data_IF_618147549998
#
_entry.id   IF_618147549998
#
_cell.length_a   1.000
_cell.length_b   1.000
_cell.length_c   1.000
_cell.angle_alpha   90.00
_cell.angle_beta   90.00
_cell.angle_gamma   90.00
#
_symmetry.space_group_name_H-M   'P 1'
#
loop_
_entity.id
_entity.type
_entity.pdbx_description
1 polymer ?
#
# COMPACT_ATOMS: atom_id res chain seq x y z
N UNK A 1 -15.66 39.05 -55.53
CA UNK A 1 -16.50 39.85 -54.04
C UNK A 1 -16.36 39.61 -52.96
N UNK A 2 -16.06 38.04 -53.23
CA UNK A 2 -16.29 37.40 -51.70
C UNK A 2 -15.08 37.27 -50.73
N UNK A 3 -14.08 38.06 -51.11
CA UNK A 3 -12.49 37.65 -50.04
C UNK A 3 -12.42 38.54 -48.60
N UNK A 4 -13.46 39.81 -49.26
CA UNK A 4 -13.47 41.14 -48.48
C UNK A 4 -14.61 40.30 -46.91
N UNK A 5 -15.78 39.55 -47.08
CA UNK A 5 -16.35 39.32 -45.93
C UNK A 5 -15.55 38.60 -45.09
N UNK A 6 -14.81 37.60 -45.11
CA UNK A 6 -14.46 36.85 -44.63
C UNK A 6 -13.08 37.68 -43.36
N UNK A 7 -12.23 38.60 -43.40
CA UNK A 7 -11.26 39.30 -43.20
C UNK A 7 -12.15 40.30 -42.44
N UNK A 8 -13.38 40.58 -42.30
CA UNK A 8 -14.10 41.58 -41.89
C UNK A 8 -14.81 41.14 -40.45
N UNK A 9 -14.78 39.79 -40.52
CA UNK A 9 -15.51 38.65 -39.40
C UNK A 9 -14.33 38.49 -38.51
N UNK A 10 -13.26 38.46 -39.07
CA UNK A 10 -11.74 38.10 -38.18
C UNK A 10 -11.74 39.43 -37.06
N UNK A 11 -11.77 41.05 -37.66
CA UNK A 11 -11.44 41.92 -37.07
C UNK A 11 -12.58 42.49 -35.72
N UNK A 12 -13.71 41.61 -35.19
CA UNK A 12 -14.40 41.65 -34.41
C UNK A 12 -14.83 40.71 -33.05
N UNK A 13 -13.38 39.79 -33.01
CA UNK A 13 -13.09 39.38 -31.99
C UNK A 13 -12.34 40.46 -31.05
N UNK A 14 -12.86 40.67 -30.16
CA UNK A 14 -12.72 41.26 -29.20
C UNK A 14 -11.59 40.36 -28.34
N UNK A 15 -10.38 40.93 -28.17
CA UNK A 15 -9.27 39.98 -27.18
C UNK A 15 -9.51 40.55 -26.01
N UNK A 16 -8.91 39.77 -25.47
CA UNK A 16 -8.71 39.81 -24.01
C UNK A 16 -7.61 40.75 -23.24
N UNK A 17 -8.27 41.95 -22.52
CA UNK A 17 -7.23 43.13 -21.91
C UNK A 17 -6.08 42.40 -21.40
N UNK A 18 -5.28 42.44 -20.84
CA UNK A 18 -3.77 42.13 -20.52
C UNK A 18 -4.27 42.24 -18.60
N UNK A 19 -5.27 43.23 -18.33
CA UNK A 19 -5.63 43.60 -17.00
C UNK A 19 -6.48 42.20 -16.29
N UNK A 20 -7.52 41.55 -17.65
CA UNK A 20 -8.53 40.85 -17.47
C UNK A 20 -7.25 39.40 -16.98
N UNK A 21 -6.57 39.25 -18.03
CA UNK A 21 -5.70 38.11 -17.69
C UNK A 21 -4.51 37.86 -16.33
N UNK A 22 -4.41 39.50 -15.91
CA UNK A 22 -3.69 39.40 -14.66
C UNK A 22 -4.86 39.20 -13.31
N UNK A 23 -5.39 39.90 -13.52
CA UNK A 23 -6.64 39.64 -13.01
C UNK A 23 -6.98 38.36 -12.58
N UNK A 24 -7.46 37.24 -13.61
CA UNK A 24 -7.70 36.08 -13.35
C UNK A 24 -6.41 35.14 -12.60
N UNK A 25 -5.24 35.25 -13.12
CA UNK A 25 -4.01 34.21 -12.83
C UNK A 25 -4.06 34.63 -11.22
N UNK A 26 -4.06 36.17 -11.06
CA UNK A 26 -4.39 36.51 -9.59
C UNK A 26 -5.38 35.67 -8.52
N UNK A 27 -6.58 35.80 -9.53
CA UNK A 27 -7.58 34.48 -8.17
C UNK A 27 -7.10 33.68 -8.13
N UNK A 28 -6.81 32.66 -9.79
CA UNK A 28 -6.27 31.54 -9.57
C UNK A 28 -5.12 31.20 -9.05
N UNK A 29 -4.19 31.85 -8.64
CA UNK A 29 -3.14 31.70 -7.20
C UNK A 29 -3.61 31.74 -6.19
N UNK A 30 -4.28 32.03 -6.18
CA UNK A 30 -5.22 32.45 -4.52
C UNK A 30 -5.96 31.21 -4.54
N UNK A 31 -6.70 30.52 -4.97
CA UNK A 31 -7.27 29.29 -5.14
C UNK A 31 -6.69 28.33 -5.01
N UNK A 32 -5.35 28.39 -5.95
CA UNK A 32 -4.51 27.05 -5.96
C UNK A 32 -3.79 26.76 -4.40
N UNK A 33 -3.04 28.67 -3.99
CA UNK A 33 -2.63 28.30 -2.88
C UNK A 33 -3.53 27.52 -1.54
N UNK A 34 -4.89 27.83 -1.43
CA UNK A 34 -5.71 27.36 -0.48
C UNK A 34 -5.97 25.55 -0.91
N UNK A 35 -6.34 25.50 -1.77
CA UNK A 35 -6.54 23.77 -2.32
C UNK A 35 -5.34 22.84 -2.33
N UNK A 36 -4.08 23.56 -2.63
CA UNK A 36 -3.15 21.93 -2.54
C UNK A 36 -2.64 21.51 -1.13
N UNK A 37 -2.61 22.61 -0.01
CA UNK A 37 -1.89 21.84 1.28
C UNK A 37 -3.81 20.71 1.19
N UNK A 38 -4.80 21.27 1.31
CA UNK A 38 -6.00 20.28 1.38
C UNK A 38 -5.50 18.63 0.63
N UNK A 39 -5.65 19.04 -0.36
CA UNK A 39 -5.59 17.89 -1.22
C UNK A 39 -4.01 16.79 -0.79
N UNK A 40 -3.34 17.73 -1.24
CA UNK A 40 -2.21 16.41 -0.37
C UNK A 40 -2.68 15.60 0.92
N UNK A 41 -2.99 16.47 1.87
CA UNK A 41 -3.35 15.54 2.94
C UNK A 41 -4.83 14.80 2.87
N UNK A 42 -4.90 14.76 1.61
CA UNK A 42 -6.16 13.53 1.59
C UNK A 42 -5.85 12.51 0.71
N UNK A 43 -4.78 12.86 -0.07
CA UNK A 43 -4.05 12.01 -1.29
C UNK A 43 -3.25 10.85 -0.43
N UNK A 44 -2.84 11.22 0.92
CA UNK A 44 -2.15 10.75 1.77
C UNK A 44 -2.84 9.48 2.51
N UNK A 45 -3.87 10.02 2.90
CA UNK A 45 -4.88 9.61 3.70
C UNK A 45 -5.39 8.16 2.32
N UNK A 46 -5.41 8.63 1.28
CA UNK A 46 -6.25 7.28 0.25
C UNK A 46 -5.49 6.37 -0.10
N UNK A 47 -4.01 6.91 -0.24
CA UNK A 47 -2.53 5.66 0.43
C UNK A 47 -2.82 5.14 1.00
N UNK A 48 -3.18 5.62 2.60
CA UNK A 48 -3.16 4.71 3.56
C UNK A 48 -4.29 3.60 3.71
N UNK A 49 -5.28 4.47 3.09
CA UNK A 49 -6.40 3.22 2.79
C UNK A 49 -6.03 1.96 1.60
N UNK A 50 -5.58 2.10 0.44
CA UNK A 50 -5.21 1.41 -0.28
C UNK A 50 -4.32 0.35 -0.14
N UNK A 51 -2.79 0.94 0.57
CA UNK A 51 -1.82 0.00 1.14
C UNK A 51 -2.32 -0.89 2.02
N UNK A 52 -3.46 -0.48 3.23
CA UNK A 52 -4.50 -1.75 3.82
C UNK A 52 -5.62 -2.60 3.29
N UNK A 53 -6.10 -1.79 2.24
CA UNK A 53 -6.86 -2.81 0.96
C UNK A 53 -5.70 -3.95 1.02
N UNK A 54 -4.53 -3.42 0.22
CA UNK A 54 -4.11 -4.48 -0.34
C UNK A 54 -3.37 -5.52 0.32
N UNK A 55 -2.95 -4.62 1.87
CA UNK A 55 -2.17 -5.85 2.47
C UNK A 55 -3.25 -7.15 2.89
N UNK A 56 -4.28 -6.53 2.97
CA UNK A 56 -5.70 -7.34 3.65
C UNK A 56 -5.87 -8.54 2.10
N UNK A 57 -5.76 -8.38 0.96
CA UNK A 57 -5.99 -9.11 0.00
C UNK A 57 -4.45 -10.10 0.36
N UNK A 58 -3.15 -9.53 0.64
CA UNK A 58 -2.48 -10.51 0.72
C UNK A 58 -2.19 -11.19 1.90
N UNK A 59 -2.86 -10.74 2.99
CA UNK A 59 -3.44 -11.64 4.67
C UNK A 59 -4.35 -12.76 4.00
N UNK A 60 -5.58 -12.42 3.41
CA UNK A 60 -6.44 -13.41 3.20
C UNK A 60 -5.75 -14.30 1.89
N UNK A 61 -5.15 -13.99 1.19
CA UNK A 61 -4.34 -15.04 -0.07
C UNK A 61 -3.56 -16.13 0.33
N UNK A 62 -2.81 -15.36 1.63
CA UNK A 62 -1.38 -16.28 2.43
C UNK A 62 -2.33 -17.27 3.24
N UNK A 63 -3.30 -16.72 3.87
CA UNK A 63 -4.11 -17.48 4.79
C UNK A 63 -5.11 -18.87 3.85
N UNK A 64 -5.38 -18.55 2.95
CA UNK A 64 -6.17 -19.41 2.05
C UNK A 64 -5.00 -20.71 1.61
N UNK A 65 -4.26 -20.28 1.17
CA UNK A 65 -2.58 -21.21 0.76
C UNK A 65 -2.22 -21.83 2.15
N UNK A 66 -2.36 -21.00 3.22
CA UNK A 66 -1.81 -22.05 4.39
C UNK A 66 -2.80 -23.10 4.88
N UNK A 67 -3.66 -22.89 4.02
CA UNK A 67 -5.36 -23.49 4.86
C UNK A 67 -5.25 -24.96 4.21
N UNK A 68 -5.04 -24.59 2.50
CA UNK A 68 -4.74 -25.58 1.45
C UNK A 68 -3.25 -26.29 2.13
N UNK A 69 -2.42 -26.10 2.41
CA UNK A 69 -0.79 -26.62 2.67
C UNK A 69 -1.91 -27.10 4.15
N UNK A 70 -2.17 -26.93 4.78
CA UNK A 70 -2.49 -28.00 6.01
C UNK A 70 -3.05 -28.61 5.89
N UNK A 71 -4.21 -28.38 4.65
CA UNK A 71 -5.01 -29.70 4.42
C UNK A 71 -4.29 -30.90 3.63
N UNK A 72 -3.17 -30.83 3.38
CA UNK A 72 -2.54 -31.19 2.16
C UNK A 72 -1.59 -32.03 3.28
N UNK A 73 -1.01 -31.32 4.27
CA UNK A 73 0.32 -31.65 4.95
C UNK A 73 -0.33 -33.64 6.06
N UNK A 74 0.04 -34.30 5.81
CA UNK A 74 -0.03 -35.95 6.60
C UNK A 74 0.57 -35.55 7.88
N UNK A 75 1.69 -34.63 8.54
CA UNK A 75 2.43 -34.21 9.49
C UNK A 75 1.52 -33.11 10.57
N UNK A 76 2.21 -33.67 11.56
CA UNK A 76 1.45 -32.66 12.25
C UNK A 76 2.79 -31.23 11.99
N UNK A 77 1.52 -29.97 11.90
CA UNK A 77 2.21 -28.36 11.42
C UNK A 77 2.87 -28.11 12.93
N UNK A 78 4.18 -28.20 12.62
CA UNK A 78 5.11 -27.85 13.20
C UNK A 78 5.15 -26.34 12.63
N UNK A 79 4.54 -25.01 13.22
CA UNK A 79 4.97 -23.56 12.82
C UNK A 79 6.29 -23.27 12.93
N UNK A 80 7.22 -23.52 12.04
CA UNK A 80 8.39 -22.90 11.95
C UNK A 80 8.08 -21.46 11.57
N UNK A 81 8.33 -20.63 12.72
CA UNK A 81 8.17 -18.96 13.03
C UNK A 81 9.13 -18.71 12.23
N UNK A 82 10.02 -19.00 11.28
CA UNK A 82 11.12 -18.38 10.13
C UNK A 82 10.62 -17.59 9.63
N UNK A 83 10.61 -16.65 9.25
CA UNK A 83 10.17 -15.81 8.22
C UNK A 83 11.61 -16.07 7.27
N UNK A 84 11.57 -17.55 5.91
CA UNK A 84 12.42 -17.71 5.29
C UNK A 84 12.72 -16.29 4.61
N UNK A 85 14.10 -16.20 4.33
CA UNK A 85 14.76 -15.01 3.92
C UNK A 85 13.82 -14.79 2.36
N UNK A 86 13.64 -15.45 2.06
CA UNK A 86 12.22 -15.48 0.72
C UNK A 86 10.96 -15.30 0.84
N UNK A 87 10.65 -14.64 2.39
CA UNK A 87 8.86 -14.59 2.67
C UNK A 87 8.41 -15.93 2.29
N UNK A 88 8.96 -17.13 2.44
CA UNK A 88 7.92 -18.28 2.87
C UNK A 88 7.97 -18.74 3.49
N UNK A 89 7.18 -19.62 3.72
CA UNK A 89 6.48 -20.28 5.00
C UNK A 89 6.18 -21.67 5.18
N UNK A 90 6.96 -22.49 5.92
CA UNK A 90 6.39 -23.66 5.54
C UNK A 90 5.40 -24.33 6.54
N UNK A 91 4.12 -25.10 6.30
CA UNK A 91 3.03 -25.81 6.92
C UNK A 91 3.53 -27.44 6.39
N UNK A 92 4.11 -28.07 7.67
CA UNK A 92 4.20 -29.53 7.35
C UNK A 92 5.24 -29.71 6.04
N UNK A 93 4.69 -30.41 5.47
CA UNK A 93 6.04 -30.85 4.10
C UNK A 93 5.20 -29.44 3.05
N UNK A 94 4.58 -29.16 3.20
CA UNK A 94 4.36 -28.01 2.14
C UNK A 94 5.16 -26.82 2.36
N UNK A 95 5.10 -25.83 1.41
CA UNK A 95 5.86 -24.55 0.99
C UNK A 95 5.23 -23.53 0.62
N UNK A 96 4.36 -22.56 1.36
CA UNK A 96 3.89 -21.19 0.52
C UNK A 96 4.82 -20.45 0.56
N UNK A 97 4.81 -19.95 -1.12
CA UNK A 97 5.63 -18.89 -1.52
C UNK A 97 4.90 -17.47 -1.34
N UNK A 98 5.78 -16.55 -1.26
CA UNK A 98 5.49 -15.10 -1.02
C UNK A 98 5.02 -15.06 -2.57
N UNK A 99 5.63 -15.45 -3.76
CA UNK A 99 5.50 -15.63 -5.23
C UNK A 99 3.70 -16.10 -5.29
N UNK A 100 3.08 -17.47 -4.71
CA UNK A 100 1.97 -17.84 -4.78
C UNK A 100 0.75 -16.75 -4.25
N UNK A 101 1.26 -16.53 -2.94
CA UNK A 101 0.50 -15.62 -1.87
C UNK A 101 0.21 -14.31 -2.80
N UNK A 102 1.34 -14.02 -3.74
CA UNK A 102 1.38 -12.21 -4.02
C UNK A 102 0.39 -12.67 -5.64
N UNK A 103 0.64 -13.88 -6.16
CA UNK A 103 -0.23 -14.29 -7.77
C UNK A 103 -1.30 -14.09 -7.34
N UNK A 104 -2.29 -14.67 -6.09
CA UNK A 104 -3.38 -15.06 -5.62
C UNK A 104 -4.24 -13.77 -5.20
N UNK A 105 -3.32 -13.13 -4.66
CA UNK A 105 -3.73 -11.55 -4.32
C UNK A 105 -3.89 -10.61 -5.30
N UNK A 106 -3.34 -10.97 -6.18
CA UNK A 106 -3.33 -9.91 -7.92
C UNK A 106 -2.48 -8.93 -7.33
N UNK A 107 -1.12 -9.26 -6.55
CA UNK A 107 0.03 -8.31 -6.18
C UNK A 107 1.12 -8.76 -6.54
N UNK A 108 1.93 -7.31 -6.85
CA UNK A 108 3.48 -7.97 -7.14
C UNK A 108 4.29 -8.31 -5.92
N UNK A 109 4.88 -9.96 -6.06
CA UNK A 109 5.41 -10.33 -4.72
C UNK A 109 6.54 -10.12 -4.33
N UNK A 110 7.40 -8.90 -4.76
CA UNK A 110 8.50 -8.08 -4.53
C UNK A 110 8.25 -7.02 -3.03
N UNK A 111 7.22 -6.81 -3.59
CA UNK A 111 5.97 -6.10 -2.12
C UNK A 111 5.88 -6.59 -0.69
N UNK A 112 5.82 -8.08 -1.22
CA UNK A 112 5.58 -8.60 0.35
C UNK A 112 6.99 -9.38 0.69
N UNK A 113 7.28 -8.76 1.83
CA UNK A 113 8.51 -8.75 2.58
C UNK A 113 8.62 -10.44 3.80
N UNK A 114 7.30 -10.71 4.39
CA UNK A 114 7.13 -11.78 4.95
C UNK A 114 6.07 -11.98 5.51
N UNK A 115 6.01 -13.41 6.11
CA UNK A 115 4.85 -14.14 6.27
C UNK A 115 5.29 -14.64 7.27
N UNK A 116 4.80 -14.90 8.40
CA UNK A 116 4.37 -15.76 9.68
C UNK A 116 3.13 -16.61 9.89
N UNK A 117 3.29 -17.93 10.54
CA UNK A 117 2.24 -18.29 11.05
C UNK A 117 1.93 -19.24 12.42
N UNK A 118 1.20 -19.11 13.02
CA UNK A 118 1.21 -19.71 14.72
C UNK A 118 0.95 -21.01 13.92
N UNK A 119 1.31 -22.32 15.10
CA UNK A 119 0.88 -23.64 15.10
C UNK A 119 -0.30 -24.18 14.63
N UNK A 120 -0.92 -23.08 14.97
CA UNK A 120 -2.44 -23.54 14.66
C UNK A 120 -2.85 -23.23 13.05
N UNK A 121 -1.74 -22.96 12.32
CA UNK A 121 -1.55 -22.61 11.35
C UNK A 121 -2.17 -21.43 10.67
N UNK A 122 -2.63 -20.03 11.50
CA UNK A 122 -2.95 -18.97 11.49
C UNK A 122 -2.35 -18.10 10.92
N UNK A 123 -2.12 -17.19 10.01
CA UNK A 123 -1.29 -15.84 9.81
C UNK A 123 -1.56 -15.25 10.71
N UNK A 124 0.00 -15.01 10.94
CA UNK A 124 -0.03 -13.92 12.76
C UNK A 124 0.74 -12.51 12.20
N UNK A 125 1.11 -12.63 10.73
CA UNK A 125 2.33 -11.36 10.62
C UNK A 125 2.44 -11.68 8.87
N UNK A 126 2.14 -10.24 8.11
CA UNK A 126 2.62 -10.23 7.01
C UNK A 126 3.31 -8.36 6.74
N UNK A 127 3.75 -8.57 6.21
CA UNK A 127 4.44 -6.78 5.88
C UNK A 127 4.36 -6.81 3.94
N UNK A 128 3.61 -5.88 4.10
CA UNK A 128 3.40 -4.93 2.58
C UNK A 128 3.93 -3.96 2.14
N UNK A 129 4.35 -3.66 0.71
CA UNK A 129 5.58 -2.48 0.91
C UNK A 129 5.12 -2.10 -0.18
N UNK A 130 4.62 -0.74 -0.32
CA UNK A 130 4.27 -0.01 -1.94
C UNK A 130 4.37 1.57 -1.69
N UNK A 131 5.69 2.21 -1.62
CA UNK A 131 5.99 3.20 -1.11
C UNK A 131 6.23 3.99 0.74
N UNK A 132 5.01 3.19 1.16
CA UNK A 132 4.94 2.92 2.62
C UNK A 132 4.56 1.72 2.68
N UNK A 133 4.82 1.11 4.23
CA UNK A 133 4.81 -0.17 4.56
C UNK A 133 3.71 -0.67 5.47
N UNK A 134 2.81 -1.22 4.72
CA UNK A 134 1.79 -1.84 6.18
C UNK A 134 2.63 -3.31 6.52
N UNK A 135 1.89 -3.32 7.82
CA UNK A 135 2.40 -4.36 8.90
C UNK A 135 1.01 -5.16 9.29
N UNK A 136 1.05 -5.58 9.04
CA UNK A 136 -0.34 -6.89 9.74
C UNK A 136 0.44 -7.63 10.65
N UNK A 137 -0.31 -7.79 11.73
CA UNK A 137 -0.18 -8.75 12.81
C UNK A 137 -0.89 -8.96 13.99
N UNK A 138 -1.08 -9.79 14.67
CA UNK A 138 -2.22 -10.17 15.58
C UNK A 138 -2.29 -9.61 16.82
N UNK A 139 -0.48 -9.31 17.41
CA UNK A 139 -0.19 -8.55 18.67
C UNK A 139 0.41 -7.19 18.46
N UNK A 140 0.10 -6.11 19.58
CA UNK A 140 0.27 -4.98 19.15
C UNK A 140 1.97 -5.10 19.01
N UNK A 141 2.39 -4.36 17.89
CA UNK A 141 4.11 -4.41 17.58
C UNK A 141 4.66 -3.38 18.11
N UNK A 142 5.28 -3.99 19.06
CA UNK A 142 6.27 -3.13 19.88
C UNK A 142 7.50 -2.59 19.81
N UNK A 143 7.84 -1.61 19.83
CA UNK A 143 9.34 -0.65 19.14
C UNK A 143 9.37 -0.61 17.61
N UNK A 144 8.17 -0.21 17.27
CA UNK A 144 8.04 0.14 16.20
C UNK A 144 8.03 2.04 16.03
N UNK A 145 8.62 2.22 14.98
CA UNK A 145 8.43 3.81 14.82
C UNK A 145 7.30 4.50 14.50
N UNK A 146 6.70 5.66 14.72
CA UNK A 146 5.37 6.06 14.71
C UNK A 146 4.53 5.91 13.92
N UNK A 147 3.98 5.23 13.92
CA UNK A 147 2.39 4.68 13.39
C UNK A 147 1.73 5.83 12.76
N UNK A 148 1.31 5.73 11.39
CA UNK A 148 0.69 6.91 10.77
C UNK A 148 -0.71 6.60 10.56
N UNK A 149 -1.10 5.38 10.59
CA UNK A 149 -2.58 5.10 10.96
C UNK A 149 -2.39 3.64 11.24
N UNK A 150 -3.86 3.29 11.99
CA UNK A 150 -3.89 2.13 12.42
C UNK A 150 -5.47 1.68 12.07
N UNK A 151 -5.90 0.24 11.41
CA UNK A 151 -7.18 -0.30 10.89
C UNK A 151 -7.25 -1.31 11.70
N UNK A 152 -7.00 -2.07 13.07
CA UNK A 152 -7.26 -2.96 13.38
C UNK A 152 -6.35 -3.57 13.68
N UNK A 153 -5.79 -5.17 12.89
CA UNK A 153 -4.48 -5.79 13.27
C UNK A 153 -3.39 -4.81 11.93
N UNK A 154 -4.07 -4.23 11.46
CA UNK A 154 -3.09 -2.91 10.30
C UNK A 154 -2.44 -2.09 10.28
N UNK A 155 -0.87 -1.80 10.97
CA UNK A 155 -0.22 -0.72 11.08
C UNK A 155 0.35 -0.13 10.08
N UNK A 156 0.44 0.73 9.54
CA UNK A 156 1.04 1.91 8.28
C UNK A 156 2.17 2.30 8.68
N UNK A 157 3.36 2.60 8.36
CA UNK A 157 4.15 3.18 8.24
C UNK A 157 5.12 3.89 7.57
N UNK A 158 5.47 4.91 7.28
CA UNK A 158 6.16 5.67 6.25
C UNK A 158 7.55 5.10 5.69
N UNK A 159 7.98 4.41 6.30
CA UNK A 159 9.81 3.38 5.65
C UNK A 159 9.46 2.21 6.25
N UNK A 160 10.04 1.16 5.71
CA UNK A 160 10.75 0.28 6.61
C UNK A 160 11.41 0.38 7.58
N UNK A 161 12.29 1.25 7.85
CA UNK A 161 13.08 1.45 8.77
C UNK A 161 11.89 1.67 10.32
N UNK A 162 10.99 2.09 9.98
CA UNK A 162 9.68 2.61 11.48
C UNK A 162 9.63 1.28 11.70
N UNK A 163 9.07 0.36 10.65
CA UNK A 163 8.57 -1.08 10.52
C UNK A 163 9.01 -2.03 11.47
N UNK A 164 10.78 -2.05 11.22
CA UNK A 164 11.50 -3.06 12.03
C UNK A 164 11.79 -2.83 13.23
N UNK A 165 10.90 -1.69 13.44
CA UNK A 165 11.35 -2.20 15.47
C UNK A 165 10.13 -2.78 15.96
N UNK A 166 9.51 -3.62 15.53
CA UNK A 166 8.56 -4.71 15.57
C UNK A 166 8.72 -6.06 15.52
N UNK A 167 9.16 -7.06 16.24
CA UNK A 167 10.07 -8.14 16.32
C UNK A 167 9.94 -8.70 15.03
N UNK A 168 10.90 -8.45 14.27
CA UNK A 168 12.33 -9.22 13.76
C UNK A 168 12.14 -10.60 14.50
N UNK A 169 11.82 -11.37 14.39
CA UNK A 169 12.24 -12.67 15.20
C UNK A 169 13.60 -13.07 15.33
N UNK A 170 13.61 -12.37 16.31
CA UNK A 170 14.75 -12.80 17.08
C UNK A 170 15.79 -14.03 17.23
N UNK A 171 16.24 -14.37 16.39
CA UNK A 171 17.50 -15.63 16.65
C UNK A 171 17.68 -15.33 18.10
N UNK A 172 16.82 -16.26 19.01
CA UNK A 172 17.03 -16.71 20.35
C UNK A 172 17.97 -18.15 20.23
N UNK A 173 19.37 -18.14 19.68
CA UNK A 173 19.82 -19.55 20.35
C UNK A 173 19.77 -20.53 21.44
#
# INVERSE_FOLDING_TARGET
MEENKVFKKLKDKKGFTLVELIVVLVILAILAALLVPALTGYIDKARNKQIIAETRSAVMAAQTLVDEAYAQSTEAVVATQTAATDGSVKVGSVTVTRKQTADLAELTDSKISGIMIADNGKVTQLIYTDGKVCYYSTSTPTGAGTTIETNGNYYVYNSASNAAGGNTPGNNG
#
